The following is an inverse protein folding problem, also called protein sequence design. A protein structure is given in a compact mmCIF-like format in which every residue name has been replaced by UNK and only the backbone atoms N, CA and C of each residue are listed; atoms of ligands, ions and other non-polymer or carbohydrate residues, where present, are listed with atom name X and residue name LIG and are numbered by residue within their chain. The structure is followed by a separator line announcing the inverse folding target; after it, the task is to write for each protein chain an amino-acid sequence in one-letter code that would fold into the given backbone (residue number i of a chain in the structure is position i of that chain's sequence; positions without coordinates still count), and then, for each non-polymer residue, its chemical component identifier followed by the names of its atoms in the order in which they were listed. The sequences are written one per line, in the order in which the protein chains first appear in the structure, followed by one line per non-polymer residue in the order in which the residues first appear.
data_IF_505375549738
#
_entry.id   IF_505375549738
#
_cell.length_a   1.000
_cell.length_b   1.000
_cell.length_c   1.000
_cell.angle_alpha   90.00
_cell.angle_beta   90.00
_cell.angle_gamma   90.00
#
_symmetry.space_group_name_H-M   'P 1'
#
loop_
_entity.id
_entity.type
_entity.pdbx_description
1 polymer ?
#
# COMPACT_ATOMS: atom_id res chain seq x y z
N UNK A 1 19.94 -56.23 -0.21
CA UNK A 1 19.41 -55.82 -1.17
C UNK A 1 17.65 -54.96 -0.67
N UNK A 2 17.00 -55.71 -0.90
CA UNK A 2 15.30 -55.12 -0.43
C UNK A 2 15.37 -54.40 0.57
N UNK A 3 15.76 -54.05 2.23
CA UNK A 3 15.72 -52.86 2.89
C UNK A 3 16.58 -52.15 2.37
N UNK A 4 17.62 -51.97 1.62
CA UNK A 4 17.82 -50.39 0.96
C UNK A 4 16.87 -49.87 -0.05
N UNK A 5 15.84 -50.83 -0.94
CA UNK A 5 14.49 -50.28 -1.92
C UNK A 5 13.63 -49.40 -0.42
N UNK A 6 13.53 -50.38 0.39
CA UNK A 6 12.66 -49.58 1.71
C UNK A 6 12.70 -48.45 1.91
N UNK A 7 14.12 -48.18 2.51
CA UNK A 7 14.62 -47.41 3.21
C UNK A 7 14.64 -45.80 2.14
N UNK A 8 14.97 -46.08 0.63
CA UNK A 8 14.82 -44.98 -0.64
C UNK A 8 13.35 -44.56 -0.75
N UNK A 9 12.29 -45.63 -0.22
CA UNK A 9 10.82 -45.46 -0.88
C UNK A 9 10.59 -44.54 0.30
N UNK A 10 11.09 -44.76 1.60
CA UNK A 10 10.78 -44.19 2.84
C UNK A 10 11.11 -42.01 2.84
N UNK A 11 12.37 -42.55 2.45
CA UNK A 11 12.96 -41.34 2.36
C UNK A 11 12.49 -40.20 1.37
N UNK A 12 12.26 -40.70 -0.28
CA UNK A 12 11.33 -40.50 -0.99
C UNK A 12 9.64 -39.58 -0.76
N UNK A 13 8.99 -40.03 0.19
CA UNK A 13 7.61 -40.60 0.15
C UNK A 13 7.70 -39.36 1.55
N UNK A 14 8.88 -39.26 2.58
CA UNK A 14 8.25 -37.91 3.26
C UNK A 14 9.36 -37.11 2.76
N UNK A 15 10.08 -36.40 1.44
CA UNK A 15 10.26 -35.82 1.30
C UNK A 15 8.66 -34.89 0.41
N UNK A 16 7.97 -35.36 -0.42
CA UNK A 16 6.91 -35.73 -0.97
C UNK A 16 6.01 -34.96 -0.19
N UNK A 17 5.61 -35.62 1.13
CA UNK A 17 4.78 -35.30 1.76
C UNK A 17 4.96 -33.77 2.40
N UNK A 18 6.63 -33.43 2.65
CA UNK A 18 6.67 -32.18 3.59
C UNK A 18 6.81 -30.98 1.99
N UNK A 19 6.99 -31.65 1.06
CA UNK A 19 7.07 -30.36 0.10
C UNK A 19 5.36 -30.30 -0.63
N UNK A 20 4.72 -31.32 -0.49
CA UNK A 20 2.97 -30.83 -1.00
C UNK A 20 2.61 -30.08 0.44
N UNK A 21 2.80 -30.32 1.64
CA UNK A 21 2.38 -29.92 3.00
C UNK A 21 3.01 -27.93 2.58
N UNK A 22 4.25 -27.74 2.33
CA UNK A 22 4.69 -26.19 1.63
C UNK A 22 3.73 -25.94 1.01
N UNK A 23 3.95 -26.78 0.04
CA UNK A 23 2.72 -25.74 -1.24
C UNK A 23 1.57 -25.60 -0.87
N UNK A 24 0.55 -26.72 -0.19
CA UNK A 24 -0.80 -26.38 0.20
C UNK A 24 -0.78 -24.82 1.12
N UNK A 25 0.43 -24.64 2.25
CA UNK A 25 0.53 -23.54 2.89
C UNK A 25 0.67 -22.17 2.58
N UNK A 26 1.56 -22.80 1.41
CA UNK A 26 1.67 -21.38 0.31
C UNK A 26 0.53 -21.00 -0.81
N UNK A 27 -0.39 -21.94 -1.11
CA UNK A 27 -1.52 -21.31 -1.81
C UNK A 27 -2.39 -20.88 -0.73
N UNK A 28 -2.68 -21.51 0.39
CA UNK A 28 -3.46 -21.40 1.24
C UNK A 28 -3.39 -19.79 2.46
N UNK A 29 -1.86 -19.59 2.15
CA UNK A 29 -1.72 -18.15 2.54
C UNK A 29 -1.55 -17.44 1.06
N UNK A 30 -1.34 -17.46 -0.59
CA UNK A 30 -1.89 -16.66 -1.01
C UNK A 30 -2.82 -15.98 -1.50
N UNK A 31 -3.90 -17.54 -1.30
CA UNK A 31 -5.86 -16.78 -0.71
C UNK A 31 -6.02 -16.07 0.00
N UNK A 32 -5.48 -16.02 1.00
CA UNK A 32 -5.83 -15.08 2.32
C UNK A 32 -5.03 -13.91 2.00
N UNK A 33 -3.89 -13.75 0.65
CA UNK A 33 -3.29 -12.04 0.71
C UNK A 33 -4.36 -11.49 -0.23
N UNK A 34 -5.21 -11.90 -1.15
CA UNK A 34 -5.69 -11.06 -2.31
C UNK A 34 -6.83 -10.35 -1.72
N UNK A 35 -7.36 -10.94 -0.65
CA UNK A 35 -8.91 -10.64 0.04
C UNK A 35 -7.78 -9.66 1.07
N UNK A 36 -6.89 -9.45 0.85
CA UNK A 36 -6.14 -7.70 1.64
C UNK A 36 -6.82 -6.86 1.91
N UNK A 37 -7.99 -6.35 2.34
CA UNK A 37 -8.41 -5.15 2.26
C UNK A 37 -7.50 -4.23 3.65
N UNK A 38 -7.13 -3.51 3.06
CA UNK A 38 -6.31 -2.38 3.77
C UNK A 38 -7.43 -1.49 4.59
N UNK A 39 -7.64 -2.22 5.73
CA UNK A 39 -8.18 -1.41 7.21
C UNK A 39 -7.81 -0.34 7.44
N UNK A 40 -8.89 1.21 7.25
CA UNK A 40 -8.25 2.45 8.34
C UNK A 40 -8.07 1.84 9.17
N UNK A 41 -6.65 1.92 10.14
CA UNK A 41 -6.47 1.96 11.24
C UNK A 41 -6.44 3.30 11.70
N UNK A 42 -5.74 3.67 12.87
CA UNK A 42 -5.47 5.11 13.65
C UNK A 42 -4.69 6.01 13.39
N UNK A 43 -3.46 5.12 12.01
CA UNK A 43 -2.43 5.70 11.42
C UNK A 43 -2.90 5.89 9.74
N UNK A 44 -3.98 5.89 9.39
CA UNK A 44 -4.64 6.48 8.15
C UNK A 44 -5.38 7.52 8.35
N UNK A 45 -5.13 8.84 7.25
CA UNK A 45 -6.14 10.00 7.57
C UNK A 45 -6.67 10.40 6.17
N UNK A 46 -7.80 10.70 6.06
CA UNK A 46 -8.61 10.51 4.78
C UNK A 46 -7.97 12.16 4.48
N UNK A 47 -7.61 12.58 3.25
CA UNK A 47 -7.74 13.71 2.61
C UNK A 47 -8.20 14.54 1.65
N UNK A 48 -9.32 14.08 1.28
CA UNK A 48 -10.37 14.25 0.01
C UNK A 48 -11.45 12.95 -0.74
N UNK A 49 -12.97 13.22 -1.23
CA UNK A 49 -12.98 12.50 -2.28
C UNK A 49 -13.43 13.52 -3.40
N UNK A 50 -13.51 13.19 -4.58
CA UNK A 50 -14.63 13.87 -5.36
C UNK A 50 -14.92 12.87 -6.37
N UNK A 51 -16.25 12.82 -7.00
CA UNK A 51 -16.82 12.48 -8.26
C UNK A 51 -16.48 12.50 -9.36
N UNK A 52 -16.33 11.41 -10.31
CA UNK A 52 -15.83 12.16 -11.56
C UNK A 52 -16.05 10.96 -12.47
N UNK A 53 -16.60 10.71 -13.57
CA UNK A 53 -16.78 9.70 -14.60
C UNK A 53 -17.32 8.71 -14.29
N UNK A 54 -18.57 8.66 -13.13
CA UNK A 54 -19.42 7.84 -12.57
C UNK A 54 -18.56 7.30 -11.20
N UNK A 55 -17.47 7.65 -10.98
CA UNK A 55 -16.72 7.02 -9.95
C UNK A 55 -16.37 7.90 -8.87
N UNK A 56 -16.72 7.23 -7.68
CA UNK A 56 -16.06 8.24 -6.54
C UNK A 56 -14.33 7.65 -6.30
N UNK A 57 -13.70 8.25 -5.91
CA UNK A 57 -12.22 8.82 -6.06
C UNK A 57 -11.71 9.30 -4.84
N UNK A 58 -11.02 8.78 -3.49
CA UNK A 58 -10.57 8.80 -2.70
C UNK A 58 -9.31 8.99 -2.65
N UNK A 59 -8.83 10.19 -1.65
CA UNK A 59 -7.51 9.84 -1.75
C UNK A 59 -7.07 10.02 -0.12
N UNK A 60 -6.40 8.87 0.26
CA UNK A 60 -5.67 8.62 1.77
C UNK A 60 -4.66 8.83 2.09
N UNK A 61 -4.21 9.19 2.73
CA UNK A 61 -2.76 9.44 3.45
C UNK A 61 -2.52 7.96 4.63
N UNK A 62 -1.63 7.50 4.12
CA UNK A 62 -1.06 6.19 5.83
C UNK A 62 0.31 6.17 5.60
N UNK A 63 -0.19 6.19 7.18
CA UNK A 63 1.87 6.43 8.57
C UNK A 63 2.17 4.88 8.48
N UNK A 64 2.94 4.05 7.86
CA UNK A 64 3.22 2.85 8.01
C UNK A 64 4.80 2.96 8.95
N UNK A 65 4.88 2.08 9.82
CA UNK A 65 6.31 2.20 10.21
C UNK A 65 6.47 2.70 11.34
N UNK A 66 7.66 1.72 12.05
CA UNK A 66 8.03 2.19 13.17
C UNK A 66 9.24 3.55 13.45
N UNK A 67 9.47 3.90 12.22
CA UNK A 67 10.43 4.94 11.99
C UNK A 67 9.82 6.16 11.02
N UNK A 68 10.00 7.45 11.18
CA UNK A 68 9.92 8.16 10.59
C UNK A 68 9.37 8.53 8.98
N UNK A 69 9.36 7.10 8.26
CA UNK A 69 10.23 7.53 6.59
C UNK A 69 9.33 5.87 6.23
N UNK A 70 7.56 6.09 6.59
CA UNK A 70 6.96 5.07 5.58
C UNK A 70 5.73 6.18 5.35
N UNK A 71 5.33 7.16 4.42
CA UNK A 71 3.70 7.81 4.08
C UNK A 71 4.10 7.90 2.95
N UNK A 72 2.82 6.73 2.54
CA UNK A 72 1.79 6.55 1.09
C UNK A 72 0.65 7.02 0.94
N UNK A 73 0.66 7.86 0.22
CA UNK A 73 -0.75 8.04 -0.56
C UNK A 73 -1.16 7.53 -1.63
N UNK A 74 -2.25 6.93 -1.35
CA UNK A 74 -3.15 5.96 -2.64
C UNK A 74 -4.48 6.85 -2.77
N UNK A 75 -4.51 6.74 -4.30
CA UNK A 75 -5.95 6.98 -4.84
C UNK A 75 -6.81 6.04 -4.92
N UNK A 76 -7.77 5.64 -4.36
CA UNK A 76 -8.83 4.82 -4.65
C UNK A 76 -10.01 4.72 -5.54
N UNK A 77 -10.40 3.71 -6.34
CA UNK A 77 -11.49 4.11 -6.96
C UNK A 77 -12.62 3.34 -6.52
N UNK A 78 -13.96 3.67 -6.72
CA UNK A 78 -15.24 3.00 -6.58
C UNK A 78 -15.54 2.63 -5.22
N UNK A 79 -15.10 3.34 -4.05
CA UNK A 79 -15.50 3.13 -2.49
C UNK A 79 -15.84 4.47 -1.92
N UNK A 80 -17.11 4.43 -1.20
CA UNK A 80 -17.23 5.28 0.06
C UNK A 80 -17.12 4.42 1.08
N UNK A 81 -16.25 4.22 1.79
CA UNK A 81 -16.47 3.52 3.22
C UNK A 81 -16.92 4.56 4.07
N UNK A 82 -18.09 3.92 5.08
CA UNK A 82 -18.03 4.31 6.68
C UNK A 82 -16.44 4.39 6.93
N UNK A 83 -16.67 5.40 8.02
CA UNK A 83 -15.32 5.65 8.98
C UNK A 83 -14.60 4.39 9.39
N UNK A 84 -14.85 3.58 9.10
CA UNK A 84 -14.23 2.12 9.73
C UNK A 84 -14.41 1.08 8.71
N UNK A 85 -13.95 1.48 7.98
CA UNK A 85 -13.83 0.29 6.50
C UNK A 85 -12.80 0.41 6.07
N UNK A 86 -12.46 -1.41 6.00
CA UNK A 86 -11.15 -1.47 5.04
C UNK A 86 -11.41 -1.65 3.30
N UNK A 87 -10.45 -1.04 3.12
CA UNK A 87 -10.41 -0.62 1.12
C UNK A 87 -9.84 -1.89 0.73
N UNK A 88 -10.20 -2.50 -0.70
CA UNK A 88 -9.44 -3.54 -0.90
C UNK A 88 -8.75 -3.50 -2.03
N UNK A 89 -7.42 -3.21 -1.61
CA UNK A 89 -6.35 -3.21 -2.74
C UNK A 89 -6.17 -3.25 -4.18
N UNK A 90 -6.89 -4.02 -4.49
CA UNK A 90 -7.17 -3.68 -6.32
C UNK A 90 -8.18 -2.55 -6.35
N UNK A 91 -8.54 -1.70 -5.86
CA UNK A 91 -9.41 -0.49 -6.21
C UNK A 91 -8.29 0.52 -5.89
N UNK A 92 -6.67 0.24 -5.49
CA UNK A 92 -5.37 1.43 -5.84
C UNK A 92 -5.47 2.27 -7.31
N UNK A 93 -5.91 2.94 -7.85
CA UNK A 93 -5.75 3.33 -9.09
C UNK A 93 -3.78 3.94 -8.88
N UNK A 94 -3.70 4.30 -8.26
CA UNK A 94 -2.06 5.39 -7.97
C UNK A 94 -1.69 5.29 -6.51
N UNK A 95 -0.45 5.06 -6.36
CA UNK A 95 0.14 5.75 -5.13
C UNK A 95 1.37 6.17 -5.24
N UNK A 96 1.64 7.27 -4.29
CA UNK A 96 2.61 7.55 -4.12
C UNK A 96 3.66 7.94 -2.38
N UNK A 97 5.13 7.75 -2.99
CA UNK A 97 5.56 7.82 -1.61
C UNK A 97 5.26 9.40 -1.24
N UNK A 98 5.45 9.63 0.06
CA UNK A 98 5.77 11.03 0.25
C UNK A 98 6.89 11.52 1.60
N UNK A 99 8.23 11.74 1.27
CA UNK A 99 9.03 12.06 1.75
C UNK A 99 8.87 13.44 2.72
N UNK A 100 9.20 13.01 3.78
CA UNK A 100 9.28 13.87 5.07
C UNK A 100 11.01 13.73 5.26
N UNK A 101 11.43 14.94 5.33
CA UNK A 101 13.07 15.06 6.04
C UNK A 101 13.91 16.09 6.09
N UNK A 102 14.76 15.82 7.21
CA UNK A 102 15.88 16.74 7.79
C UNK A 102 16.32 17.28 6.74
N UNK A 103 17.24 18.28 7.17
CA UNK A 103 17.78 19.67 6.35
C UNK A 103 18.74 19.14 5.05
N UNK A 104 19.28 17.99 5.15
CA UNK A 104 20.34 17.14 5.09
C UNK A 104 20.19 15.70 4.18
N UNK A 105 19.40 15.05 3.80
CA UNK A 105 19.00 13.73 3.33
C UNK A 105 18.67 13.82 1.72
N UNK A 106 18.51 12.47 1.11
CA UNK A 106 17.92 12.93 0.25
C UNK A 106 15.68 12.64 0.05
N UNK A 107 16.02 12.87 1.48
CA UNK A 107 14.66 13.23 2.02
C UNK A 107 13.82 14.70 2.32
N UNK A 108 15.17 15.28 1.57
CA UNK A 108 15.14 16.75 1.96
C UNK A 108 13.81 17.36 1.49
N UNK A 109 12.91 16.83 0.46
CA UNK A 109 12.06 17.26 -0.38
C UNK A 109 11.04 16.94 0.15
N UNK A 110 10.01 18.38 0.30
CA UNK A 110 8.78 18.46 0.90
C UNK A 110 7.55 18.60 0.38
N UNK A 111 6.73 17.73 0.35
CA UNK A 111 5.72 18.13 -0.58
C UNK A 111 5.09 19.61 -0.64
N UNK A 112 4.70 19.90 -1.72
CA UNK A 112 4.05 21.10 -1.37
C UNK A 112 2.82 21.56 -2.30
N UNK A 113 2.18 20.45 -3.10
CA UNK A 113 1.21 20.11 -3.57
C UNK A 113 0.92 18.34 -4.18
N UNK A 114 -0.38 18.34 -3.59
CA UNK A 114 -1.01 16.97 -4.69
C UNK A 114 -2.17 17.08 -5.70
N UNK A 115 -1.69 16.66 -6.80
CA UNK A 115 -2.79 17.06 -7.73
C UNK A 115 -3.01 16.13 -8.57
N UNK A 116 -4.07 15.66 -8.66
CA UNK A 116 -4.80 14.22 -8.96
C UNK A 116 -5.10 14.57 -10.75
N UNK A 117 -4.47 14.50 -11.62
CA UNK A 117 -4.52 14.54 -12.98
C UNK A 117 -4.91 13.54 -13.57
N UNK A 118 -6.23 13.14 -14.43
CA UNK A 118 -6.45 11.86 -15.12
C UNK A 118 -6.49 10.56 -14.40
N UNK A 119 -6.57 10.71 -13.40
CA UNK A 119 -6.72 9.68 -12.29
C UNK A 119 -5.17 8.81 -11.86
N UNK A 120 -4.61 9.77 -12.10
CA UNK A 120 -2.49 9.92 -11.38
C UNK A 120 -2.86 10.73 -10.54
N UNK A 121 -1.87 10.09 -9.72
CA UNK A 121 -1.75 11.12 -8.30
C UNK A 121 -0.42 11.03 -8.72
N UNK A 122 -0.05 12.81 -8.59
CA UNK A 122 1.57 13.91 -8.74
C UNK A 122 1.39 14.29 -7.31
N UNK A 123 2.94 14.21 -6.92
CA UNK A 123 3.18 15.00 -5.96
C UNK A 123 4.04 15.93 -5.82
N UNK A 124 4.45 17.29 -6.17
CA UNK A 124 5.03 18.09 -5.91
C UNK A 124 6.05 18.58 -4.77
N UNK A 125 7.43 18.60 -5.17
CA UNK A 125 8.01 18.41 -3.54
C UNK A 125 8.78 19.96 -4.02
N UNK A 126 9.32 20.55 -2.95
CA UNK A 126 9.97 21.67 -3.02
C UNK A 126 11.61 21.25 -2.39
N UNK A 127 12.56 21.67 -2.21
CA UNK A 127 13.92 21.77 -1.35
C UNK A 127 13.94 22.81 -0.05
N UNK A 128 12.98 24.10 -0.75
CA UNK A 128 12.59 25.10 0.67
C UNK A 128 11.70 24.38 1.53
N UNK A 129 12.00 24.40 2.49
CA UNK A 129 11.22 23.97 3.87
C UNK A 129 10.09 25.13 3.96
N UNK A 130 10.81 26.39 4.16
CA UNK A 130 9.54 28.08 4.43
C UNK A 130 8.77 27.70 3.36
N UNK A 131 9.38 27.12 2.17
CA UNK A 131 7.72 27.39 0.98
C UNK A 131 6.99 25.92 0.87
N UNK A 132 7.43 25.18 2.33
CA UNK A 132 6.46 23.56 2.22
C UNK A 132 5.43 24.68 2.78
N UNK A 133 4.04 24.00 2.21
CA UNK A 133 3.16 24.09 3.53
C UNK A 133 3.30 23.27 4.63
N UNK A 134 2.99 24.29 6.28
CA UNK A 134 3.69 23.71 7.11
C UNK A 134 2.80 22.50 7.49
N UNK A 135 3.15 21.21 8.04
CA UNK A 135 2.46 20.07 7.99
C UNK A 135 1.13 19.96 8.64
N UNK A 136 0.51 19.61 7.74
CA UNK A 136 -0.88 19.01 8.06
C UNK A 136 -2.30 19.14 7.06
N UNK A 137 -2.08 20.48 6.47
CA UNK A 137 -3.16 20.54 5.24
C UNK A 137 -2.56 21.10 3.87
N UNK A 138 -1.83 19.57 2.80
CA UNK A 138 -2.32 19.83 2.16
C UNK A 138 -3.78 19.28 1.13
N UNK A 139 -4.37 19.71 0.69
CA UNK A 139 -5.50 19.57 0.57
C UNK A 139 -5.50 18.73 -1.27
N UNK A 140 -6.02 17.70 -1.38
CA UNK A 140 -5.56 17.42 -3.32
C UNK A 140 -6.46 18.71 -3.99
N UNK A 141 -5.56 18.74 -5.07
CA UNK A 141 -6.26 19.83 -6.07
C UNK A 141 -6.87 18.56 -7.14
N UNK A 142 -7.64 18.90 -7.55
CA UNK A 142 -8.65 17.65 -9.00
C UNK A 142 -8.19 18.90 -10.16
N UNK A 143 -7.07 18.25 -11.25
CA UNK A 143 -7.48 18.77 -12.74
C UNK A 143 -7.72 18.07 -13.43
N UNK A 144 -8.75 17.96 -14.47
CA UNK A 144 -9.32 17.34 -15.48
C UNK A 144 -8.26 17.80 -16.84
#
# INVERSE_FOLDING_TARGET
MIKNIFFVIGVLSSIFTVLASIFLLYEFSREKNTDEAQCMDGTTMFLGTRYFNNHYYEVIYQISGFSDKAHFISLYKDTRPSNKSCIAYDKIISSGSIYFGEEHGPETQWPVEIRIENEKLNIKYTQNKDNAIPTVNIAPVWSE
#
